data_IF_482774437380
#
_entry.id   IF_482774437380
#
_cell.length_a   1.000
_cell.length_b   1.000
_cell.length_c   1.000
_cell.angle_alpha   90.00
_cell.angle_beta   90.00
_cell.angle_gamma   90.00
#
_symmetry.space_group_name_H-M   'P 1'
#
loop_
_entity.id
_entity.type
_entity.pdbx_description
1 polymer ?
#
# COMPACT_ATOMS: atom_id res chain seq x y z
N UNK A 1 22.69 96.71 18.47
CA UNK A 1 23.60 95.75 17.18
C UNK A 1 23.91 94.92 18.00
N UNK A 2 25.32 94.06 18.68
CA UNK A 2 25.70 92.80 19.87
C UNK A 2 24.38 92.12 20.06
N UNK A 3 22.97 92.14 19.98
CA UNK A 3 22.27 91.62 20.69
C UNK A 3 21.29 90.67 19.81
N UNK A 4 21.80 91.13 18.03
CA UNK A 4 20.99 90.54 16.87
C UNK A 4 22.26 89.82 16.29
N UNK A 5 23.43 89.71 16.72
CA UNK A 5 24.38 89.10 16.36
C UNK A 5 24.38 88.13 17.03
N UNK A 6 24.03 88.25 18.54
CA UNK A 6 24.31 87.06 19.64
C UNK A 6 22.87 85.99 19.22
N UNK A 7 21.83 86.76 18.90
CA UNK A 7 20.82 86.14 18.23
C UNK A 7 20.83 85.48 17.56
N UNK A 8 20.94 85.45 15.89
CA UNK A 8 21.85 84.84 15.04
C UNK A 8 22.39 83.60 15.31
N UNK A 9 23.73 83.81 16.29
CA UNK A 9 24.55 82.72 16.81
C UNK A 9 23.88 81.66 17.32
N UNK A 10 22.70 81.98 18.50
CA UNK A 10 22.41 80.93 19.21
C UNK A 10 20.90 80.07 18.12
N UNK A 11 20.62 79.98 17.28
CA UNK A 11 19.68 79.67 16.83
C UNK A 11 20.16 79.34 15.55
N UNK A 12 21.41 79.52 15.21
CA UNK A 12 22.59 78.30 13.95
C UNK A 12 22.61 77.27 14.91
N UNK A 13 23.17 77.35 16.36
CA UNK A 13 23.54 76.30 17.15
C UNK A 13 22.22 75.33 17.59
N UNK A 14 20.89 76.05 17.82
CA UNK A 14 19.65 75.21 17.87
C UNK A 14 19.40 74.42 16.99
N UNK A 15 19.30 75.10 15.57
CA UNK A 15 19.04 74.53 14.16
C UNK A 15 20.20 73.38 14.01
N UNK A 16 21.10 73.71 14.59
CA UNK A 16 22.32 72.72 13.98
C UNK A 16 22.11 71.26 15.32
N UNK A 17 22.01 71.31 16.22
CA UNK A 17 21.61 70.47 17.56
C UNK A 17 20.28 69.84 17.15
N UNK A 18 19.37 70.42 16.92
CA UNK A 18 17.64 69.72 16.24
C UNK A 18 18.03 68.97 15.26
N UNK A 19 18.68 69.05 14.31
CA UNK A 19 19.23 68.56 13.18
C UNK A 19 20.19 67.40 13.01
N UNK A 20 21.11 67.71 14.51
CA UNK A 20 21.75 66.43 14.60
C UNK A 20 20.80 65.29 15.31
N UNK A 21 19.92 65.79 15.88
CA UNK A 21 19.09 64.87 17.12
C UNK A 21 17.78 64.29 15.53
N UNK A 22 17.49 64.96 14.94
CA UNK A 22 16.67 64.08 14.04
C UNK A 22 17.38 62.75 13.01
N UNK A 23 18.99 63.42 12.48
CA UNK A 23 19.71 62.21 11.85
C UNK A 23 19.85 61.19 12.95
N UNK A 24 20.20 61.00 13.69
CA UNK A 24 20.58 60.19 14.98
C UNK A 24 18.90 59.55 14.76
N UNK A 25 18.10 59.91 15.42
CA UNK A 25 16.49 59.25 15.65
C UNK A 25 16.75 58.36 14.30
N UNK A 26 16.35 59.19 13.03
CA UNK A 26 15.98 59.00 11.70
C UNK A 26 16.99 57.57 11.59
N UNK A 27 18.64 57.45 11.96
CA UNK A 27 19.37 56.33 11.68
C UNK A 27 18.89 55.31 12.68
N UNK A 28 18.47 55.81 14.01
CA UNK A 28 18.40 54.39 14.88
C UNK A 28 17.03 53.68 14.42
N UNK A 29 15.89 54.50 14.01
CA UNK A 29 14.62 53.96 13.43
C UNK A 29 14.85 52.80 12.64
N UNK A 30 15.89 53.24 11.36
CA UNK A 30 16.32 52.44 10.17
C UNK A 30 16.91 51.45 10.64
N UNK A 31 18.17 51.27 11.77
CA UNK A 31 18.56 50.08 11.97
C UNK A 31 17.93 49.33 13.01
N UNK A 32 16.83 49.88 13.67
CA UNK A 32 15.49 49.08 14.40
C UNK A 32 14.53 48.23 13.77
N UNK A 33 14.40 49.27 12.28
CA UNK A 33 13.70 48.23 11.42
C UNK A 33 14.12 47.06 10.83
N UNK A 34 15.68 47.60 10.40
CA UNK A 34 16.14 46.65 9.52
C UNK A 34 16.66 45.32 10.36
N UNK A 35 16.73 45.66 11.54
CA UNK A 35 17.26 44.12 12.75
C UNK A 35 16.56 43.22 13.41
N UNK A 36 14.64 43.75 13.28
CA UNK A 36 13.27 43.47 13.37
C UNK A 36 12.95 42.74 11.80
N UNK A 37 13.45 43.15 10.52
CA UNK A 37 13.06 42.78 9.57
C UNK A 37 13.84 41.07 9.63
N UNK A 38 15.05 41.37 9.84
CA UNK A 38 16.11 39.93 9.29
C UNK A 38 15.51 39.13 10.40
N UNK A 39 15.08 39.20 11.77
CA UNK A 39 14.57 38.43 12.42
C UNK A 39 13.56 37.75 12.09
N UNK A 40 11.99 38.53 11.55
CA UNK A 40 11.20 38.08 11.11
C UNK A 40 11.45 37.47 9.79
N UNK A 41 12.25 37.70 8.70
CA UNK A 41 12.59 36.71 7.81
C UNK A 41 13.39 35.69 7.83
N UNK A 42 13.97 35.68 9.56
CA UNK A 42 14.85 33.96 9.32
C UNK A 42 13.54 33.84 9.99
N UNK A 43 12.80 33.93 10.84
CA UNK A 43 11.80 32.93 11.92
C UNK A 43 10.70 32.57 10.61
N UNK A 44 10.68 33.44 9.73
CA UNK A 44 9.96 32.62 8.40
C UNK A 44 9.83 32.01 7.61
N UNK A 45 11.45 31.87 7.68
CA UNK A 45 12.37 30.81 6.94
C UNK A 45 12.68 29.38 7.60
N UNK A 46 12.71 29.88 8.84
CA UNK A 46 12.72 28.85 9.17
C UNK A 46 11.31 27.78 9.64
N UNK A 47 10.15 28.26 9.95
CA UNK A 47 8.99 28.31 9.55
C UNK A 47 8.85 27.43 8.80
N UNK A 48 9.00 27.97 7.51
CA UNK A 48 8.77 27.14 6.19
C UNK A 48 9.69 26.15 5.93
N UNK A 49 11.16 25.73 6.35
CA UNK A 49 11.69 24.70 6.42
C UNK A 49 11.20 23.56 7.74
N UNK A 50 10.34 23.78 8.70
CA UNK A 50 9.47 23.07 9.49
C UNK A 50 8.42 22.44 9.15
N UNK A 51 7.91 23.54 8.28
CA UNK A 51 6.44 23.06 7.44
C UNK A 51 7.15 22.40 6.32
N UNK A 52 7.88 22.40 5.79
CA UNK A 52 8.02 21.14 4.50
C UNK A 52 9.14 19.95 4.83
N UNK A 53 9.86 19.62 6.30
CA UNK A 53 10.22 18.81 6.64
C UNK A 53 8.75 18.05 6.85
N UNK A 54 8.00 18.59 7.87
CA UNK A 54 7.11 18.05 8.17
C UNK A 54 5.80 17.02 6.88
N UNK A 55 5.79 18.04 6.41
CA UNK A 55 4.97 17.80 4.74
C UNK A 55 6.25 16.40 4.02
N UNK A 56 7.68 16.73 3.94
CA UNK A 56 8.47 15.38 3.54
C UNK A 56 8.40 14.03 4.54
N UNK A 57 8.51 14.23 5.95
CA UNK A 57 7.98 13.44 6.63
C UNK A 57 6.73 12.50 6.43
N UNK A 58 5.93 13.36 5.82
CA UNK A 58 4.81 12.82 6.26
C UNK A 58 4.39 12.13 4.43
N UNK A 59 4.91 12.92 3.62
CA UNK A 59 4.75 12.17 2.12
C UNK A 59 5.42 11.03 2.52
N UNK A 60 7.15 10.64 3.25
CA UNK A 60 7.87 9.23 3.24
C UNK A 60 7.30 8.60 3.78
N UNK A 61 6.26 8.92 4.81
CA UNK A 61 5.07 7.87 5.29
C UNK A 61 4.25 7.32 4.39
N UNK A 62 3.33 8.12 3.86
CA UNK A 62 2.36 7.49 2.81
C UNK A 62 3.06 6.75 1.98
N UNK A 63 4.14 7.25 1.76
CA UNK A 63 4.86 6.29 0.64
C UNK A 63 5.30 4.99 0.99
N UNK A 64 6.00 5.15 2.42
CA UNK A 64 5.97 3.36 2.76
C UNK A 64 4.86 2.52 2.64
N UNK A 65 3.61 3.47 3.48
CA UNK A 65 2.61 2.50 3.66
C UNK A 65 1.88 1.74 1.72
N UNK A 66 1.95 2.94 0.97
CA UNK A 66 1.70 2.68 -0.41
C UNK A 66 2.77 1.63 -1.01
N UNK A 67 3.94 1.71 -0.56
CA UNK A 67 4.65 0.48 -0.93
C UNK A 67 4.13 -1.00 0.03
N UNK A 68 4.14 -0.78 1.19
CA UNK A 68 3.86 -2.35 1.46
C UNK A 68 2.20 -2.59 1.38
N UNK A 69 1.17 -1.97 1.10
CA UNK A 69 0.19 -2.63 0.66
C UNK A 69 0.75 -3.16 -0.91
N UNK A 70 0.77 -2.52 -1.89
CA UNK A 70 1.00 -2.77 -3.05
C UNK A 70 1.91 -4.43 -3.24
N UNK A 71 3.15 -3.76 -2.20
CA UNK A 71 3.56 -5.53 -1.95
C UNK A 71 2.75 -6.45 -1.52
N UNK A 72 2.13 -6.30 -0.71
CA UNK A 72 0.95 -7.20 -0.57
C UNK A 72 0.00 -7.88 -0.70
N UNK A 73 -0.47 -7.06 -2.10
CA UNK A 73 -1.30 -6.89 -3.28
C UNK A 73 -0.98 -7.96 -4.54
N UNK A 74 0.57 -7.93 -4.74
CA UNK A 74 1.55 -7.90 -5.91
C UNK A 74 1.29 -9.87 -5.33
N UNK A 75 1.82 -10.33 -3.89
CA UNK A 75 1.81 -11.45 -3.50
C UNK A 75 0.93 -12.04 -3.43
N UNK A 76 -0.23 -11.06 -3.15
CA UNK A 76 -1.51 -12.38 -3.28
C UNK A 76 -2.14 -12.46 -4.77
N UNK A 77 -1.68 -11.66 -5.70
CA UNK A 77 -2.28 -11.82 -7.01
C UNK A 77 -0.75 -13.62 -7.59
N UNK A 78 0.00 -13.08 -7.18
CA UNK A 78 0.58 -14.55 -7.60
C UNK A 78 0.93 -15.44 -6.82
N UNK A 79 0.00 -15.62 -5.67
CA UNK A 79 -0.35 -16.77 -5.29
C UNK A 79 -1.51 -17.16 -5.60
N UNK A 80 -2.73 -16.25 -6.01
CA UNK A 80 -3.60 -16.30 -6.91
C UNK A 80 -3.73 -16.91 -8.17
N UNK A 81 -2.78 -16.53 -8.73
CA UNK A 81 -2.29 -17.08 -10.29
C UNK A 81 -1.62 -18.44 -10.52
N UNK A 82 -0.36 -19.07 -8.99
CA UNK A 82 -0.45 -19.93 -8.88
C UNK A 82 -1.32 -21.06 -8.61
N UNK A 83 -2.08 -20.88 -7.82
CA UNK A 83 -3.42 -21.76 -7.19
C UNK A 83 -4.42 -21.87 -8.58
N UNK A 84 -4.33 -21.10 -9.66
CA UNK A 84 -5.62 -21.17 -10.70
C UNK A 84 -4.51 -22.39 -11.63
N UNK A 85 -3.10 -22.05 -11.57
CA UNK A 85 -2.37 -22.73 -12.29
C UNK A 85 -2.06 -24.20 -11.76
N UNK A 86 -2.18 -24.52 -10.86
CA UNK A 86 -2.12 -25.94 -10.12
C UNK A 86 -3.29 -26.56 -10.43
N UNK A 87 -4.49 -25.78 -10.23
CA UNK A 87 -5.96 -26.02 -10.48
C UNK A 87 -5.86 -26.76 -11.91
N UNK A 88 -5.59 -25.93 -13.15
CA UNK A 88 -5.72 -26.48 -14.19
C UNK A 88 -4.59 -27.75 -14.41
N UNK A 89 -3.45 -27.61 -13.81
CA UNK A 89 -2.78 -28.47 -14.43
C UNK A 89 -3.61 -30.28 -13.34
N UNK A 90 -3.94 -29.90 -11.79
CA UNK A 90 -4.67 -30.46 -11.61
C UNK A 90 -6.17 -31.64 -12.51
N UNK A 91 -7.07 -30.67 -12.74
CA UNK A 91 -7.51 -30.78 -14.19
C UNK A 91 -7.39 -31.54 -15.15
N UNK A 92 -6.08 -31.27 -15.70
CA UNK A 92 -5.79 -32.02 -17.02
C UNK A 92 -4.72 -33.45 -16.34
N UNK A 93 -4.95 -33.51 -15.52
CA UNK A 93 -4.27 -34.70 -14.91
C UNK A 93 -5.78 -35.62 -14.46
N UNK A 94 -6.87 -35.11 -14.07
CA UNK A 94 -7.69 -35.76 -14.15
C UNK A 94 -8.55 -36.22 -15.18
N UNK A 95 -8.67 -35.24 -16.14
CA UNK A 95 -9.35 -35.79 -17.57
C UNK A 95 -7.77 -37.06 -18.55
N UNK A 96 -7.32 -36.56 -18.08
CA UNK A 96 -5.85 -37.92 -18.66
C UNK A 96 -6.91 -39.08 -17.94
N UNK A 97 -6.90 -39.41 -16.31
CA UNK A 97 -7.00 -40.48 -15.47
C UNK A 97 -8.21 -40.82 -15.81
N UNK A 98 -9.66 -40.25 -16.36
CA UNK A 98 -10.74 -40.66 -16.93
C UNK A 98 -10.72 -41.13 -18.49
N UNK A 99 -10.30 -40.33 -19.30
CA UNK A 99 -9.73 -41.11 -20.56
C UNK A 99 -9.24 -42.37 -20.59
N UNK A 100 -8.24 -42.91 -19.62
CA UNK A 100 -7.57 -43.69 -19.03
C UNK A 100 -8.53 -45.13 -18.74
N UNK A 101 -9.53 -44.46 -17.65
CA UNK A 101 -9.68 -45.40 -17.39
C UNK A 101 -11.25 -45.95 -17.86
N UNK A 102 -11.87 -44.84 -19.05
CA UNK A 102 -12.47 -45.15 -19.94
C UNK A 102 -12.32 -46.46 -21.13
N UNK A 103 -10.52 -46.32 -21.20
CA UNK A 103 -10.16 -46.77 -22.10
C UNK A 103 -10.17 -48.25 -21.28
N UNK A 104 -9.80 -48.52 -20.12
CA UNK A 104 -9.67 -49.80 -19.50
C UNK A 104 -11.07 -50.54 -19.63
N UNK A 105 -11.97 -49.94 -19.27
CA UNK A 105 -13.60 -50.51 -18.98
C UNK A 105 -13.80 -50.90 -20.26
N UNK A 106 -13.41 -50.60 -21.31
CA UNK A 106 -13.92 -50.76 -22.77
C UNK A 106 -13.15 -51.87 -23.03
N UNK A 107 -12.16 -52.25 -22.96
CA UNK A 107 -10.75 -53.31 -23.03
C UNK A 107 -11.35 -54.24 -22.09
N UNK A 108 -11.88 -54.13 -21.17
CA UNK A 108 -12.60 -55.04 -20.35
C UNK A 108 -13.51 -55.61 -20.70
N UNK A 109 -14.96 -54.75 -21.00
CA UNK A 109 -16.20 -55.12 -21.93
C UNK A 109 -15.59 -55.74 -23.26
N UNK A 110 -14.95 -55.36 -23.98
CA UNK A 110 -14.08 -56.58 -25.21
C UNK A 110 -13.90 -57.29 -25.10
N UNK A 111 -13.32 -57.73 -23.44
CA UNK A 111 -12.42 -59.22 -23.25
C UNK A 111 -13.69 -60.20 -22.88
N UNK A 112 -14.50 -59.76 -22.45
CA UNK A 112 -15.81 -60.35 -22.23
C UNK A 112 -16.62 -60.65 -22.71
N UNK A 113 -17.02 -60.38 -24.27
CA UNK A 113 -18.14 -60.29 -24.86
C UNK A 113 -17.45 -61.60 -26.22
N UNK A 114 -16.05 -62.30 -25.90
CA UNK A 114 -15.79 -63.49 -26.52
C UNK A 114 -16.28 -64.62 -26.03
N UNK A 115 -16.26 -64.42 -24.50
CA UNK A 115 -16.06 -65.87 -23.75
C UNK A 115 -17.82 -66.34 -23.17
N UNK A 116 -18.54 -65.70 -23.52
CA UNK A 116 -20.44 -65.68 -23.07
C UNK A 116 -21.78 -65.70 -24.17
N UNK A 117 -22.36 -66.86 -24.36
CA UNK A 117 -23.52 -66.40 -24.99
C UNK A 117 -24.33 -66.32 -23.68
N UNK A 118 -25.12 -65.47 -24.60
CA UNK A 118 -26.46 -64.40 -24.17
C UNK A 118 -26.25 -63.64 -21.95
N UNK A 119 -26.31 -62.61 -22.44
CA UNK A 119 -26.92 -61.78 -21.40
C UNK A 119 -28.08 -60.71 -21.80
N UNK A 120 -29.09 -60.67 -20.91
CA UNK A 120 -30.06 -59.70 -21.17
C UNK A 120 -29.44 -57.65 -21.14
N UNK A 121 -30.29 -57.53 -20.84
CA UNK A 121 -30.51 -55.92 -20.84
C UNK A 121 -29.76 -55.81 -19.85
N UNK A 122 -28.26 -55.33 -19.50
CA UNK A 122 -27.65 -55.38 -18.08
C UNK A 122 -28.34 -54.16 -17.41
N UNK A 123 -28.78 -54.12 -16.47
CA UNK A 123 -28.40 -53.09 -15.31
C UNK A 123 -27.42 -52.95 -15.21
N UNK A 124 -27.18 -51.42 -15.47
CA UNK A 124 -25.82 -50.88 -15.41
C UNK A 124 -24.66 -51.32 -14.72
N UNK A 125 -23.45 -51.77 -15.58
CA UNK A 125 -22.09 -52.35 -15.20
C UNK A 125 -21.58 -51.63 -13.95
N UNK A 126 -21.34 -52.29 -12.87
CA UNK A 126 -20.82 -51.85 -11.58
C UNK A 126 -19.84 -50.83 -11.76
N UNK A 127 -18.58 -51.05 -12.77
CA UNK A 127 -17.61 -50.49 -12.83
C UNK A 127 -18.19 -48.86 -13.55
N UNK A 128 -19.13 -48.58 -14.44
CA UNK A 128 -19.70 -47.52 -14.75
C UNK A 128 -20.20 -46.37 -13.80
N UNK A 129 -20.90 -47.44 -12.53
CA UNK A 129 -21.12 -46.39 -11.63
C UNK A 129 -19.76 -46.15 -10.33
N UNK A 130 -18.98 -46.88 -10.92
CA UNK A 130 -17.95 -46.71 -10.03
C UNK A 130 -17.00 -45.38 -10.29
N UNK A 131 -17.09 -45.40 -11.98
CA UNK A 131 -16.41 -44.50 -12.98
C UNK A 131 -17.32 -43.09 -12.58
N UNK A 132 -18.60 -43.11 -12.51
CA UNK A 132 -19.19 -42.03 -12.27
C UNK A 132 -18.94 -41.71 -10.98
N UNK A 133 -19.07 -42.07 -9.87
CA UNK A 133 -18.63 -41.58 -8.29
C UNK A 133 -17.62 -40.86 -8.79
N UNK A 134 -16.59 -41.78 -8.67
CA UNK A 134 -14.84 -40.85 -8.96
C UNK A 134 -15.07 -39.89 -9.33
N UNK A 135 -15.75 -40.00 -10.50
CA UNK A 135 -15.58 -38.00 -11.59
C UNK A 135 -16.20 -37.57 -10.52
N UNK A 136 -17.45 -37.27 -10.29
CA UNK A 136 -18.29 -36.65 -9.52
C UNK A 136 -17.45 -36.06 -8.03
N UNK A 137 -16.81 -36.87 -7.42
CA UNK A 137 -15.81 -37.12 -6.35
C UNK A 137 -14.92 -35.94 -6.18
N UNK A 138 -14.48 -36.46 -7.00
CA UNK A 138 -13.37 -35.51 -7.95
C UNK A 138 -13.08 -34.44 -8.06
N UNK A 139 -14.32 -33.80 -9.13
CA UNK A 139 -14.97 -32.61 -9.59
C UNK A 139 -15.13 -32.00 -8.23
N UNK A 140 -16.03 -32.29 -6.96
CA UNK A 140 -16.55 -32.01 -5.64
C UNK A 140 -15.25 -31.45 -5.32
N UNK A 141 -14.42 -32.17 -4.94
CA UNK A 141 -13.13 -32.24 -4.06
C UNK A 141 -12.24 -30.84 -5.14
N UNK A 142 -11.76 -31.07 -6.34
CA UNK A 142 -11.71 -30.20 -7.17
C UNK A 142 -12.09 -28.29 -6.81
N UNK A 143 -13.84 -28.87 -7.17
CA UNK A 143 -14.21 -27.05 -7.04
C UNK A 143 -14.01 -26.87 -5.09
N UNK A 144 -13.99 -27.36 -4.07
CA UNK A 144 -13.89 -27.56 -2.66
C UNK A 144 -12.71 -26.86 -2.44
N UNK A 145 -10.97 -27.44 -3.17
CA UNK A 145 -9.74 -26.89 -3.08
C UNK A 145 -9.99 -25.15 -3.54
N UNK A 146 -10.51 -25.47 -5.00
CA UNK A 146 -10.27 -23.82 -5.72
C UNK A 146 -10.92 -22.70 -4.23
N UNK A 147 -12.07 -23.28 -3.52
CA UNK A 147 -12.52 -22.20 -2.94
C UNK A 147 -12.10 -21.90 -1.94
N UNK A 148 -11.51 -23.27 -1.10
CA UNK A 148 -10.41 -23.32 -0.37
C UNK A 148 -9.28 -21.97 -0.44
N UNK A 149 -8.28 -22.41 -1.86
CA UNK A 149 -7.64 -21.22 -1.99
C UNK A 149 -7.53 -20.33 -2.09
N UNK A 150 -8.56 -19.69 -2.45
CA UNK A 150 -9.39 -18.77 -2.90
C UNK A 150 -9.61 -17.76 -1.48
N UNK A 151 -10.03 -18.26 -0.41
CA UNK A 151 -11.01 -17.73 0.91
C UNK A 151 -9.32 -17.39 1.40
N UNK A 152 -8.23 -18.57 1.59
CA UNK A 152 -7.24 -18.76 2.02
C UNK A 152 -6.46 -17.55 1.91
N UNK A 153 -6.21 -17.41 0.74
CA UNK A 153 -5.15 -16.34 -0.10
C UNK A 153 -5.74 -14.55 -0.06
N UNK A 154 -7.68 -14.92 0.20
CA UNK A 154 -7.87 -13.41 0.59
C UNK A 154 -7.60 -13.38 1.73
N UNK A 155 -7.72 -14.51 2.44
CA UNK A 155 -7.32 -14.33 4.45
C UNK A 155 -6.69 -13.86 4.63
N UNK A 156 -4.84 -14.61 3.72
CA UNK A 156 -3.70 -14.02 3.91
C UNK A 156 -3.21 -13.07 3.92
N UNK A 157 -3.85 -12.35 2.49
CA UNK A 157 -3.72 -11.06 2.32
C UNK A 157 -4.28 -9.77 3.38
N UNK A 158 -5.72 -10.14 3.80
CA UNK A 158 -6.09 -9.39 4.31
C UNK A 158 -5.24 -9.18 6.24
N UNK A 159 -4.49 -10.23 6.70
CA UNK A 159 -3.90 -9.96 7.79
C UNK A 159 -2.97 -9.62 7.79
N UNK A 160 -1.62 -10.09 6.45
CA UNK A 160 -0.81 -9.28 6.07
C UNK A 160 -0.90 -7.60 6.04
N UNK A 161 -2.08 -7.04 5.32
CA UNK A 161 -2.83 -5.74 5.46
C UNK A 161 -2.91 -4.86 6.58
N UNK A 162 -3.70 -6.02 7.49
CA UNK A 162 -3.79 -5.44 9.07
C UNK A 162 -2.80 -5.48 10.08
N UNK A 163 -1.82 -6.36 9.58
CA UNK A 163 0.05 -6.25 10.61
C UNK A 163 0.81 -5.34 10.16
N UNK A 164 0.54 -4.99 8.96
CA UNK A 164 1.76 -3.47 8.31
C UNK A 164 0.60 -2.02 8.70
N UNK A 165 -0.25 -2.08 9.34
CA UNK A 165 -1.00 -0.91 9.22
C UNK A 165 -1.01 -0.99 11.24
N UNK A 166 -1.17 -2.54 11.75
CA UNK A 166 -0.67 -2.88 13.24
C UNK A 166 0.41 -2.14 13.65
N UNK A 167 1.77 -2.63 13.04
CA UNK A 167 3.51 -2.35 13.26
C UNK A 167 3.54 -0.75 13.20
N UNK A 168 2.80 -0.27 12.17
CA UNK A 168 2.75 1.42 11.78
C UNK A 168 2.49 2.31 12.66
N UNK A 169 1.53 1.41 14.03
CA UNK A 169 0.75 2.03 15.10
C UNK A 169 2.29 2.14 16.01
N UNK A 170 2.62 3.58 16.13
CA UNK A 170 3.73 3.96 16.97
C UNK A 170 3.09 3.65 18.25
N UNK A 171 3.86 2.55 19.54
CA UNK A 171 3.54 2.49 20.96
C UNK A 171 3.10 3.33 21.54
N UNK A 172 2.02 4.07 21.15
CA UNK A 172 1.65 5.31 22.44
C UNK A 172 1.33 4.25 23.75
N UNK A 173 2.01 3.96 24.25
CA UNK A 173 2.17 3.34 25.47
C UNK A 173 3.29 3.58 26.63
N UNK A 174 3.50 5.03 26.36
CA UNK A 174 4.46 5.53 27.61
C UNK A 174 3.79 6.63 28.37
N UNK A 175 3.14 6.40 29.43
CA UNK A 175 2.84 7.13 30.38
C UNK A 175 2.45 6.40 31.71
N UNK A 176 2.63 6.35 33.04
CA UNK A 176 2.57 7.76 33.71
C UNK A 176 4.40 8.13 34.01
#
# INVERSE_FOLDING_TARGET
MKWIEYGVVVLGVVVAIYAGLLHVYKKGDAAGAARIQVQWDAAKLQAERERNQAVDAARAEEQRRTNEQARIADEATHQADAARDDARAAGDAADRLRARVAGLVAAGRAARNSATAGAGPTAGDPLDVLADVLGRADKRAGELAAYADATHIAGAACERAYDALSATRPTQRSNP
#
